data_IF_651840668482
#
_entry.id   IF_651840668482
#
_cell.length_a   1.000
_cell.length_b   1.000
_cell.length_c   1.000
_cell.angle_alpha   90.00
_cell.angle_beta   90.00
_cell.angle_gamma   90.00
#
_symmetry.space_group_name_H-M   'P 1'
#
loop_
_entity.id
_entity.type
_entity.pdbx_description
1 polymer ?
#
# COMPACT_ATOMS: atom_id res chain seq x y z
N UNK A 1 0.68 12.98 19.95
CA UNK A 1 1.14 12.96 18.37
C UNK A 1 1.30 11.33 17.34
N UNK A 2 1.54 11.53 16.18
CA UNK A 2 1.43 9.85 15.22
C UNK A 2 2.10 9.09 15.62
N UNK A 3 3.29 9.80 16.18
CA UNK A 3 4.80 9.11 16.28
C UNK A 3 4.65 8.40 17.79
N UNK A 4 3.57 8.53 19.01
CA UNK A 4 3.79 7.42 20.03
C UNK A 4 2.87 6.49 20.01
N UNK A 5 1.96 6.27 18.89
CA UNK A 5 1.37 5.17 18.69
C UNK A 5 2.09 3.95 18.60
N UNK A 6 1.34 2.49 19.42
CA UNK A 6 2.03 1.49 19.37
C UNK A 6 1.89 1.09 17.76
N UNK A 7 2.79 -0.06 17.39
CA UNK A 7 2.99 0.28 15.84
C UNK A 7 1.45 -1.18 15.53
N UNK A 8 1.25 -1.66 16.22
CA UNK A 8 0.15 -2.10 15.49
C UNK A 8 -1.24 -1.79 15.29
N UNK A 9 -1.60 -0.20 16.21
CA UNK A 9 -2.10 0.81 15.74
C UNK A 9 -1.76 1.18 14.58
N UNK A 10 -0.87 1.61 14.32
CA UNK A 10 -0.32 2.38 13.11
C UNK A 10 -0.62 1.30 12.35
N UNK A 11 -0.28 0.28 11.79
CA UNK A 11 -0.67 -0.78 11.18
C UNK A 11 -2.07 -0.92 10.77
N UNK A 12 -3.09 -0.95 11.88
CA UNK A 12 -4.56 -0.58 11.71
C UNK A 12 -5.09 0.63 10.62
N UNK A 13 -4.42 1.63 11.33
CA UNK A 13 -4.40 2.99 10.04
C UNK A 13 -4.28 2.26 8.98
N UNK A 14 -2.51 2.57 8.79
CA UNK A 14 -1.87 2.23 7.24
C UNK A 14 -2.68 1.21 6.38
N UNK A 15 -3.68 0.26 6.99
CA UNK A 15 -4.46 -0.94 6.41
C UNK A 15 -5.00 -0.12 5.29
N UNK A 16 -6.06 0.89 5.72
CA UNK A 16 -7.00 1.88 5.50
C UNK A 16 -6.58 3.25 4.26
N UNK A 17 -5.16 3.34 4.80
CA UNK A 17 -4.81 3.88 3.67
C UNK A 17 -4.72 3.79 2.15
N UNK A 18 -4.99 4.72 1.46
CA UNK A 18 -4.92 4.47 -0.16
C UNK A 18 -4.02 4.44 -0.51
N UNK A 19 -3.18 3.39 -1.38
CA UNK A 19 -2.12 3.10 -2.45
C UNK A 19 -1.33 4.47 -2.61
N UNK A 20 -1.93 5.12 -3.21
CA UNK A 20 -1.76 6.62 -3.48
C UNK A 20 -1.03 7.79 -2.17
N UNK A 21 -1.61 7.21 -1.38
CA UNK A 21 -1.37 8.16 0.14
C UNK A 21 -0.09 7.51 0.62
N UNK A 22 -0.35 6.35 0.54
CA UNK A 22 0.84 5.31 1.35
C UNK A 22 2.01 5.67 0.63
N UNK A 23 2.03 5.96 -0.68
CA UNK A 23 3.06 6.66 -0.83
C UNK A 23 3.96 7.69 -0.92
N UNK A 24 3.27 8.66 -0.82
CA UNK A 24 2.96 10.15 -0.29
C UNK A 24 2.98 10.27 1.26
N UNK A 25 2.66 9.62 2.04
CA UNK A 25 3.24 9.07 3.14
C UNK A 25 4.73 8.80 3.73
N UNK A 26 5.31 8.16 2.93
CA UNK A 26 6.86 7.83 2.59
C UNK A 26 7.53 9.07 2.73
N UNK A 27 7.00 9.86 1.78
CA UNK A 27 8.00 11.21 1.30
C UNK A 27 8.48 12.47 2.26
N UNK A 28 7.05 12.19 3.56
CA UNK A 28 7.23 13.34 4.27
C UNK A 28 7.87 13.89 5.46
N UNK A 29 7.98 12.26 6.27
CA UNK A 29 8.87 12.40 7.09
C UNK A 29 9.65 10.66 7.64
N UNK A 30 10.83 10.24 7.87
CA UNK A 30 11.44 9.40 8.96
C UNK A 30 10.21 7.87 9.21
N UNK A 31 9.47 8.87 10.09
CA UNK A 31 8.90 7.60 10.97
C UNK A 31 7.83 7.16 10.28
N UNK A 32 6.97 7.84 9.39
CA UNK A 32 5.71 7.63 8.44
C UNK A 32 6.62 6.78 7.45
N UNK A 33 7.80 6.80 6.91
CA UNK A 33 8.71 5.77 5.94
C UNK A 33 8.63 4.80 6.60
N UNK A 34 9.23 4.15 8.25
CA UNK A 34 9.58 3.44 8.74
C UNK A 34 8.12 2.43 9.01
N UNK A 35 7.29 2.81 9.47
CA UNK A 35 6.04 2.48 9.64
C UNK A 35 5.11 2.08 8.10
N UNK A 36 5.55 2.59 7.26
CA UNK A 36 5.53 1.71 5.72
C UNK A 36 6.44 0.77 5.37
N UNK A 37 7.58 0.63 6.44
CA UNK A 37 8.50 -0.43 6.05
C UNK A 37 7.69 -2.14 5.95
N UNK A 38 6.72 -1.95 6.98
CA UNK A 38 6.30 -3.27 7.79
C UNK A 38 5.31 -4.06 6.19
N UNK A 39 5.73 -5.21 5.80
CA UNK A 39 5.51 -6.09 4.81
C UNK A 39 3.89 -6.15 4.70
N UNK A 40 2.64 -6.20 5.91
CA UNK A 40 1.67 -6.07 6.14
C UNK A 40 0.77 -5.34 5.46
N UNK A 41 1.57 -4.22 5.60
CA UNK A 41 1.10 -2.66 5.16
C UNK A 41 0.79 -2.78 3.63
N UNK A 42 2.19 -2.98 2.66
CA UNK A 42 1.83 -3.76 1.09
C UNK A 42 0.75 -4.64 0.87
N UNK A 43 1.05 -5.83 1.85
CA UNK A 43 -0.01 -6.68 1.32
C UNK A 43 -1.44 -6.31 1.74
N UNK A 44 -2.14 -5.52 2.41
CA UNK A 44 -3.36 -5.34 2.65
C UNK A 44 -3.88 -4.56 1.59
N UNK A 45 -2.99 -3.37 1.51
CA UNK A 45 -2.90 -2.14 0.08
C UNK A 45 -3.28 -2.92 -1.13
N UNK A 46 -2.55 -4.40 -1.38
CA UNK A 46 -2.34 -4.94 -2.75
C UNK A 46 -3.63 -5.72 -2.27
N UNK A 47 -4.25 -6.38 -1.08
CA UNK A 47 -5.65 -6.84 -1.05
C UNK A 47 -6.72 -6.42 -1.52
N UNK A 48 -6.88 -4.66 -1.18
CA UNK A 48 -7.60 -3.87 -1.20
C UNK A 48 -7.74 -3.88 -3.04
N UNK A 49 -6.43 -3.50 -3.62
CA UNK A 49 -6.90 -3.45 -5.14
C UNK A 49 -7.76 -4.57 -5.95
N UNK A 50 -6.57 -5.61 -5.23
CA UNK A 50 -7.55 -6.62 -5.94
C UNK A 50 -8.97 -7.16 -5.31
N UNK A 51 -9.41 -6.54 -4.68
CA UNK A 51 -10.87 -6.86 -4.09
C UNK A 51 -11.72 -6.14 -5.00
N UNK A 52 -11.23 -5.07 -5.72
CA UNK A 52 -11.93 -4.34 -6.49
C UNK A 52 -11.27 -4.82 -8.22
N UNK A 53 -10.34 -5.48 -8.55
CA UNK A 53 -9.76 -5.84 -9.78
C UNK A 53 -9.47 -6.91 -9.23
N UNK A 54 -9.85 -8.43 -9.73
CA UNK A 54 -9.73 -9.25 -9.53
C UNK A 54 -8.32 -10.06 -9.90
N UNK A 55 -7.41 -10.47 -9.84
CA UNK A 55 -6.27 -11.05 -10.84
C UNK A 55 -5.27 -12.53 -9.66
N UNK A 56 -6.49 -13.44 -10.61
CA UNK A 56 -6.26 -14.84 -9.58
C UNK A 56 -4.61 -15.30 -9.21
N UNK A 57 -3.64 -15.21 -10.09
CA UNK A 57 -2.30 -15.45 -10.54
C UNK A 57 -1.60 -14.40 -9.17
N UNK A 58 -2.24 -12.82 -8.67
CA UNK A 58 -1.38 -11.99 -7.98
C UNK A 58 -1.68 -12.35 -6.70
N UNK A 59 -3.72 -12.92 -6.48
CA UNK A 59 -3.59 -13.20 -5.06
C UNK A 59 -3.13 -14.48 -4.65
N UNK A 60 -3.30 -15.62 -5.60
CA UNK A 60 -2.35 -16.76 -5.21
C UNK A 60 -0.91 -16.59 -4.70
N UNK A 61 0.25 -15.85 -5.28
CA UNK A 61 1.39 -15.56 -5.17
C UNK A 61 1.54 -14.60 -4.32
N UNK A 62 0.46 -13.87 -3.70
CA UNK A 62 0.59 -12.57 -2.75
C UNK A 62 1.27 -12.48 -1.19
N UNK A 63 0.96 -13.91 -0.31
CA UNK A 63 1.64 -14.59 0.67
C UNK A 63 3.12 -14.76 0.52
N UNK A 64 3.76 -15.13 -1.02
CA UNK A 64 5.10 -15.51 -1.35
C UNK A 64 5.63 -14.21 -1.69
N UNK A 65 5.09 -13.22 -2.35
CA UNK A 65 5.61 -11.94 -2.66
C UNK A 65 6.69 -11.43 -1.85
N UNK A 66 7.85 -10.82 -2.60
CA UNK A 66 8.80 -9.80 -1.89
C UNK A 66 8.42 -8.72 -1.24
N UNK A 67 8.43 -7.82 -0.52
CA UNK A 67 8.31 -6.25 -0.31
C UNK A 67 8.58 -5.72 -1.44
N UNK A 68 9.66 -5.43 -2.35
CA UNK A 68 9.55 -4.85 -3.68
C UNK A 68 8.84 -5.58 -4.36
N UNK A 69 8.45 -6.77 -4.96
CA UNK A 69 7.27 -7.34 -5.65
C UNK A 69 6.21 -6.42 -5.40
N UNK A 70 5.80 -6.74 -3.98
CA UNK A 70 4.37 -6.19 -3.35
C UNK A 70 4.55 -4.01 -3.71
N UNK A 71 5.57 -3.48 -3.30
CA UNK A 71 5.79 -2.37 -4.06
C UNK A 71 5.27 -1.75 -5.34
N UNK A 72 5.97 -2.25 -6.27
CA UNK A 72 6.25 -2.24 -7.31
C UNK A 72 4.67 -2.91 -7.86
N UNK A 73 3.59 -3.78 -7.70
CA UNK A 73 2.82 -3.93 -8.30
C UNK A 73 1.44 -2.83 -7.64
N UNK A 74 1.77 -2.33 -6.29
CA UNK A 74 0.89 -1.67 -5.79
C UNK A 74 0.80 -0.27 -6.99
N UNK A 75 2.55 0.04 -7.18
CA UNK A 75 2.60 1.37 -7.76
C UNK A 75 2.22 1.44 -9.03
N UNK A 76 2.00 0.73 -9.80
CA UNK A 76 1.70 -0.02 -10.92
C UNK A 76 -0.15 0.35 -11.09
N UNK A 77 -0.63 -0.38 -10.18
CA UNK A 77 -1.87 -0.08 -9.97
C UNK A 77 -2.01 1.57 -9.39
N UNK A 78 -1.70 1.85 -8.93
CA UNK A 78 -1.85 3.34 -8.38
C UNK A 78 -1.70 4.76 -9.58
N UNK A 79 -0.44 4.03 -10.43
CA UNK A 79 -0.19 4.44 -12.06
C UNK A 79 -1.73 4.59 -13.13
N UNK A 80 -2.26 3.14 -12.72
CA UNK A 80 -3.40 3.00 -13.46
C UNK A 80 -4.69 3.58 -12.99
N UNK A 81 -5.08 3.96 -12.09
CA UNK A 81 -5.95 4.43 -11.31
C UNK A 81 -5.70 6.00 -11.56
N UNK A 82 -4.59 6.56 -11.30
CA UNK A 82 -4.61 8.02 -11.99
C UNK A 82 -4.63 8.35 -13.15
N UNK A 83 -4.53 7.34 -14.29
CA UNK A 83 -4.69 7.74 -15.70
C UNK A 83 -6.28 7.74 -15.94
N UNK A 84 -6.83 6.65 -15.05
CA UNK A 84 -8.62 7.19 -15.21
C UNK A 84 -8.92 8.59 -14.72
N UNK A 85 -8.31 9.17 -14.39
CA UNK A 85 -8.69 10.76 -13.80
C UNK A 85 -7.95 12.12 -14.27
N UNK A 86 -7.83 11.87 -16.28
CA UNK A 86 -7.88 12.64 -16.20
C UNK A 86 -8.96 13.30 -17.01
N UNK A 87 -8.59 14.58 -16.65
CA UNK A 87 -10.47 15.32 -17.33
C UNK A 87 -10.00 16.18 -18.44
N UNK A 88 -10.84 15.76 -19.43
CA UNK A 88 -11.00 16.58 -20.76
C UNK A 88 -10.96 17.89 -20.55
#
# INVERSE_FOLDING_TARGET
MFIDLPQDILLGIMRHVEPQDLLAARQTCKVLYQSTEDRLTWVYALQDILSISPHPALIEALPSMSMVELKKNITKSAQLLQADIKPI
#
